data_IF_998873172995
#
_entry.id   IF_998873172995
#
_cell.length_a   1.000
_cell.length_b   1.000
_cell.length_c   1.000
_cell.angle_alpha   90.00
_cell.angle_beta   90.00
_cell.angle_gamma   90.00
#
_symmetry.space_group_name_H-M   'P 1'
#
loop_
_entity.id
_entity.type
_entity.pdbx_description
1 polymer ?
#
# COMPACT_ATOMS: atom_id res chain seq x y z
N UNK A 1 9.87 24.10 -17.84
CA UNK A 1 10.05 22.57 -17.91
C UNK A 1 9.85 22.10 -19.09
N UNK A 2 10.03 21.25 -19.83
CA UNK A 2 9.45 20.20 -20.76
C UNK A 2 8.12 19.62 -20.50
N UNK A 3 6.93 19.63 -21.03
CA UNK A 3 5.55 18.91 -20.98
C UNK A 3 6.18 17.45 -20.86
N UNK A 4 7.25 17.05 -21.56
CA UNK A 4 7.45 15.88 -21.34
C UNK A 4 8.17 15.71 -19.96
N UNK A 5 8.59 16.65 -18.81
CA UNK A 5 8.86 16.26 -17.58
C UNK A 5 7.40 16.33 -16.66
N UNK A 6 6.88 16.78 -17.08
CA UNK A 6 5.39 16.78 -16.20
C UNK A 6 5.09 15.40 -16.11
N UNK A 7 4.85 15.10 -17.67
CA UNK A 7 4.16 13.28 -17.87
C UNK A 7 4.79 12.56 -17.28
N UNK A 8 6.61 12.61 -17.06
CA UNK A 8 7.06 11.93 -16.82
C UNK A 8 6.74 11.78 -14.82
N UNK A 9 6.70 12.62 -13.98
CA UNK A 9 6.26 13.28 -12.39
C UNK A 9 4.79 12.69 -12.61
N UNK A 10 3.66 13.11 -13.18
CA UNK A 10 2.19 12.01 -13.47
C UNK A 10 2.25 10.63 -13.51
N UNK A 11 3.02 9.91 -14.40
CA UNK A 11 3.53 8.97 -14.39
C UNK A 11 3.80 8.41 -13.58
N UNK A 12 4.71 8.28 -12.79
CA UNK A 12 5.51 7.69 -11.60
C UNK A 12 4.74 7.79 -10.19
N UNK A 13 3.79 9.17 -10.13
CA UNK A 13 2.78 9.38 -9.18
C UNK A 13 1.79 8.35 -9.47
N UNK A 14 1.01 8.12 -10.30
CA UNK A 14 0.53 6.86 -10.83
C UNK A 14 0.60 5.24 -10.18
N UNK A 15 2.23 5.38 -10.63
CA UNK A 15 2.34 4.27 -10.45
C UNK A 15 2.75 4.17 -9.16
N UNK A 16 3.38 4.81 -8.25
CA UNK A 16 3.10 4.65 -7.06
C UNK A 16 2.05 4.26 -6.01
N UNK A 17 0.87 5.27 -6.62
CA UNK A 17 -0.57 4.55 -6.29
C UNK A 17 -1.10 3.15 -6.71
N UNK A 18 -0.75 2.75 -8.04
CA UNK A 18 -1.07 1.66 -7.98
C UNK A 18 -0.56 0.44 -7.59
N UNK A 19 1.23 1.08 -7.03
CA UNK A 19 2.02 0.33 -5.90
C UNK A 19 1.57 -0.29 -4.42
N UNK A 20 1.02 0.82 -4.10
CA UNK A 20 0.58 1.48 -2.48
C UNK A 20 -0.44 0.50 -2.27
N UNK A 21 -1.86 0.24 -3.33
CA UNK A 21 -2.62 -0.47 -3.23
C UNK A 21 -2.40 -1.58 -3.72
N UNK A 22 -1.64 -2.25 -4.29
CA UNK A 22 -1.25 -3.60 -4.30
C UNK A 22 -1.01 -4.04 -3.13
N UNK A 23 0.35 -3.57 -2.90
CA UNK A 23 0.77 -3.67 -1.32
C UNK A 23 -0.14 -4.01 -0.26
N UNK A 24 -1.44 -2.91 -0.18
CA UNK A 24 -2.57 -2.92 0.91
C UNK A 24 -3.35 -4.67 0.44
N UNK A 25 -3.73 -4.91 -1.03
CA UNK A 25 -4.31 -6.25 -1.51
C UNK A 25 -3.81 -7.26 -0.89
N UNK A 26 -1.97 -7.11 -0.80
CA UNK A 26 -1.51 -8.12 -0.71
C UNK A 26 -1.09 -8.33 0.90
N UNK A 27 -1.18 -7.08 1.78
CA UNK A 27 -1.28 -7.06 3.23
C UNK A 27 -2.34 -7.96 3.67
N UNK A 28 -3.88 -8.16 3.17
CA UNK A 28 -5.04 -8.55 3.30
C UNK A 28 -5.10 -9.66 2.77
N UNK A 29 -4.44 -10.68 1.85
CA UNK A 29 -4.47 -11.79 1.31
C UNK A 29 -3.17 -12.89 2.16
N UNK A 30 -2.00 -11.78 2.77
CA UNK A 30 -0.98 -12.49 3.56
C UNK A 30 -2.12 -12.74 5.36
N UNK A 31 -2.67 -11.73 5.36
CA UNK A 31 -3.67 -11.97 6.88
C UNK A 31 -4.75 -13.06 6.79
N UNK A 32 -5.55 -13.28 5.63
CA UNK A 32 -6.80 -14.20 5.42
C UNK A 32 -5.38 -15.42 5.51
N UNK A 33 -4.37 -15.53 5.01
CA UNK A 33 -3.66 -16.79 4.67
C UNK A 33 -2.95 -17.07 5.98
N UNK A 34 -2.91 -16.19 6.62
CA UNK A 34 -2.57 -16.51 8.21
C UNK A 34 -3.17 -17.04 9.01
N UNK A 35 -4.40 -16.28 8.97
CA UNK A 35 -5.21 -16.80 9.99
C UNK A 35 -6.04 -17.91 9.35
N UNK A 36 -6.42 -18.47 7.84
CA UNK A 36 -6.94 -19.43 8.10
C UNK A 36 -5.75 -20.77 7.86
N UNK A 37 -4.04 -20.76 8.25
CA UNK A 37 -3.86 -21.56 8.62
C UNK A 37 -3.89 -21.77 10.27
N UNK A 38 -4.39 -20.87 11.24
CA UNK A 38 -4.43 -21.22 12.30
C UNK A 38 -5.52 -21.74 12.55
N UNK A 39 -7.16 -21.72 11.89
CA UNK A 39 -8.03 -22.29 11.83
C UNK A 39 -7.81 -24.03 11.69
N UNK A 40 -6.71 -24.00 10.78
CA UNK A 40 -6.37 -25.91 10.70
C UNK A 40 -5.61 -26.03 12.25
N UNK A 41 -5.07 -25.62 12.54
CA UNK A 41 -3.87 -26.24 13.99
C UNK A 41 -5.51 -25.70 15.32
N UNK A 42 -5.76 -26.61 16.13
CA UNK A 42 -6.23 -26.48 17.19
C UNK A 42 -6.20 -25.28 18.29
N UNK A 43 -5.22 -24.25 17.70
CA UNK A 43 -5.27 -23.07 18.31
C UNK A 43 -5.99 -21.80 17.75
N UNK A 44 -8.10 -22.59 18.33
CA UNK A 44 -8.83 -21.57 18.36
C UNK A 44 -9.05 -20.08 19.25
N UNK A 45 -7.32 -20.09 20.08
CA UNK A 45 -7.65 -19.12 21.09
C UNK A 45 -6.78 -17.88 20.43
N UNK A 46 -6.04 -18.13 19.52
CA UNK A 46 -5.02 -16.91 18.87
C UNK A 46 -6.03 -16.06 17.46
N UNK A 47 -7.11 -17.36 17.28
CA UNK A 47 -7.79 -17.03 16.12
C UNK A 47 -9.26 -16.00 16.62
N UNK A 48 -9.49 -16.23 18.00
CA UNK A 48 -10.33 -15.66 18.47
C UNK A 48 -9.85 -14.38 19.08
N UNK A 49 -8.67 -14.37 19.94
CA UNK A 49 -8.69 -13.30 20.78
C UNK A 49 -6.93 -12.28 20.22
N UNK A 50 -6.90 -12.82 18.68
CA UNK A 50 -5.87 -11.64 17.75
C UNK A 50 -4.56 -11.66 18.24
N UNK A 51 -4.19 -12.00 19.88
CA UNK A 51 -3.33 -12.01 20.50
C UNK A 51 -2.51 -13.19 20.40
N UNK A 52 -0.91 -12.89 20.06
CA UNK A 52 -0.19 -11.79 20.26
C UNK A 52 -0.12 -10.61 18.94
N UNK A 53 -0.33 -9.52 18.99
CA UNK A 53 -0.39 -8.87 17.69
C UNK A 53 1.21 -8.99 17.16
N UNK A 54 0.81 -9.49 15.55
CA UNK A 54 1.93 -9.72 14.79
C UNK A 54 2.80 -8.56 14.23
N UNK A 55 3.24 -7.88 14.52
CA UNK A 55 3.89 -6.81 13.70
C UNK A 55 4.21 -6.77 12.35
N UNK A 56 4.63 -7.81 11.87
CA UNK A 56 5.19 -8.10 10.57
C UNK A 56 4.01 -8.48 9.50
N UNK A 57 3.12 -8.45 10.34
CA UNK A 57 1.73 -8.89 8.84
C UNK A 57 1.03 -7.49 9.08
N UNK A 58 1.75 -6.31 9.72
CA UNK A 58 1.08 -5.12 9.15
C UNK A 58 2.55 -4.26 8.63
N UNK A 59 3.15 -4.63 8.34
CA UNK A 59 4.71 -4.15 7.47
C UNK A 59 4.01 -3.65 6.00
N UNK A 60 3.52 -4.38 5.36
CA UNK A 60 3.00 -4.62 3.91
C UNK A 60 1.86 -2.95 3.93
N UNK A 61 0.89 -3.07 4.89
CA UNK A 61 -0.15 -2.02 4.89
C UNK A 61 0.81 -0.52 5.87
N UNK A 62 1.73 -0.53 6.12
CA UNK A 62 2.51 0.45 6.45
C UNK A 62 3.41 0.93 5.32
N UNK A 63 4.10 0.01 4.32
CA UNK A 63 4.21 0.39 3.25
C UNK A 63 3.77 1.14 2.19
N UNK A 64 2.27 0.18 2.12
CA UNK A 64 1.62 1.03 1.20
C UNK A 64 0.94 1.87 1.79
N UNK A 65 0.80 2.28 2.59
CA UNK A 65 0.77 3.71 2.78
C UNK A 65 1.51 4.50 2.76
N UNK A 66 2.67 4.66 2.98
CA UNK A 66 3.51 5.59 2.89
C UNK A 66 4.00 5.28 0.89
N UNK A 67 3.77 4.50 0.51
CA UNK A 67 3.79 4.51 -1.29
C UNK A 67 2.63 5.38 -1.75
N UNK A 68 1.52 5.50 -1.01
CA UNK A 68 0.54 5.77 -1.42
C UNK A 68 -0.03 7.33 -1.50
N UNK A 69 0.72 8.04 0.03
CA UNK A 69 1.20 9.58 0.17
C UNK A 69 1.96 10.06 -0.82
N UNK A 70 3.22 9.37 -0.90
CA UNK A 70 4.02 9.75 -2.01
C UNK A 70 3.78 10.00 -3.10
N UNK A 71 2.85 8.70 -3.93
CA UNK A 71 2.40 8.84 -5.36
C UNK A 71 1.15 10.06 -5.39
N UNK A 72 0.11 10.21 -4.33
CA UNK A 72 -0.62 11.26 -4.32
C UNK A 72 0.11 12.89 -4.06
N UNK A 73 1.09 12.91 -3.61
CA UNK A 73 1.87 14.30 -3.62
C UNK A 73 2.26 14.11 -5.29
N UNK A 74 3.02 13.32 -5.32
CA UNK A 74 3.75 13.84 -7.14
C UNK A 74 2.51 13.87 -7.91
N UNK A 75 1.19 13.17 -8.04
CA UNK A 75 0.31 13.54 -8.63
C UNK A 75 -0.30 15.20 -8.70
N UNK A 76 -0.36 15.77 -7.45
CA UNK A 76 -0.82 16.93 -6.88
C UNK A 76 0.14 17.75 -7.90
N UNK A 77 1.55 17.53 -7.10
CA UNK A 77 2.58 18.42 -7.90
C UNK A 77 2.31 18.42 -9.42
N UNK A 78 2.66 17.33 -10.08
CA UNK A 78 2.49 16.78 -11.58
C UNK A 78 1.48 17.68 -12.07
N UNK A 79 0.34 17.57 -11.31
CA UNK A 79 -0.58 18.19 -11.98
C UNK A 79 -1.16 19.75 -11.70
N UNK A 80 -0.53 19.99 -10.89
CA UNK A 80 -0.20 21.65 -10.58
C UNK A 80 0.81 22.35 -11.70
N UNK A 81 2.21 21.72 -11.38
CA UNK A 81 3.12 21.86 -12.61
C UNK A 81 2.13 22.13 -14.27
N UNK A 82 1.72 20.82 -14.51
CA UNK A 82 1.15 20.60 -16.03
C UNK A 82 -0.14 22.10 -16.23
N UNK A 83 -0.86 22.44 -15.10
CA UNK A 83 -1.53 23.89 -15.15
C UNK A 83 -1.32 24.79 -15.66
N UNK A 84 0.05 25.12 -14.93
CA UNK A 84 0.25 26.57 -15.25
C UNK A 84 1.80 26.70 -16.22
N UNK A 85 2.32 25.42 -17.00
CA UNK A 85 3.33 25.50 -18.00
C UNK A 85 2.43 24.76 -19.13
#
# INVERSE_FOLDING_TARGET
MSLTNCRAILALGIFFILLGIAFMLWNKREKKTYYNSLVTRRDMKEFITHEPERPWLNAWQIGGRISLIIGIILVIVGSVLWLIL
#
